data_IF_112535945686
#
_entry.id   IF_112535945686
#
_cell.length_a   1.000
_cell.length_b   1.000
_cell.length_c   1.000
_cell.angle_alpha   90.00
_cell.angle_beta   90.00
_cell.angle_gamma   90.00
#
_symmetry.space_group_name_H-M   'P 1'
#
loop_
_entity.id
_entity.type
_entity.pdbx_description
1 polymer ?
#
# COMPACT_ATOMS: atom_id res chain seq x y z
N UNK A 1 -0.36 14.50 25.86
CA UNK A 1 -0.29 15.45 25.61
C UNK A 1 -0.44 15.20 23.85
N UNK A 2 -1.53 15.79 23.23
CA UNK A 2 -1.97 15.00 22.03
C UNK A 2 -1.21 15.93 20.95
N UNK A 3 -0.38 15.23 20.77
CA UNK A 3 0.46 15.82 19.36
C UNK A 3 -0.37 16.30 18.39
N UNK A 4 -0.43 17.71 17.54
CA UNK A 4 -1.49 18.14 16.81
C UNK A 4 -0.79 17.59 15.28
N UNK A 5 -1.02 16.47 14.55
CA UNK A 5 -0.33 15.56 13.26
C UNK A 5 -0.58 16.92 12.07
N UNK A 6 0.23 16.99 12.17
CA UNK A 6 0.79 17.94 10.52
C UNK A 6 0.94 17.31 9.90
N UNK A 7 -0.16 17.28 8.84
CA UNK A 7 0.19 16.66 7.57
C UNK A 7 1.38 16.66 6.34
N UNK A 8 1.76 15.83 5.28
CA UNK A 8 2.82 15.95 4.56
C UNK A 8 2.77 17.03 3.97
N UNK A 9 1.63 17.61 3.50
CA UNK A 9 1.10 18.87 2.35
C UNK A 9 1.47 20.16 3.45
N UNK A 10 1.54 20.09 4.36
CA UNK A 10 2.21 21.21 5.67
C UNK A 10 3.47 21.08 5.35
N UNK A 11 4.01 20.03 5.70
CA UNK A 11 5.40 20.07 6.28
C UNK A 11 6.54 20.38 4.44
N UNK A 12 5.62 20.13 2.98
CA UNK A 12 6.42 20.57 2.33
C UNK A 12 6.13 21.44 2.22
N UNK A 13 4.57 22.73 2.36
CA UNK A 13 4.88 23.92 2.52
C UNK A 13 5.97 24.41 3.20
N UNK A 14 5.63 23.91 4.65
CA UNK A 14 7.35 24.76 5.81
C UNK A 14 8.10 24.73 4.99
N UNK A 15 8.57 23.37 4.49
CA UNK A 15 10.08 23.52 3.76
C UNK A 15 10.53 24.04 2.67
N UNK A 16 9.20 24.59 2.16
CA UNK A 16 9.04 25.64 1.04
C UNK A 16 9.49 26.70 1.30
N UNK A 17 9.14 27.61 2.79
CA UNK A 17 9.20 28.75 3.96
C UNK A 17 10.65 28.80 3.73
N UNK A 18 11.14 27.75 4.43
CA UNK A 18 12.41 27.25 4.78
C UNK A 18 13.40 27.88 3.52
N UNK A 19 12.97 26.88 2.68
CA UNK A 19 14.26 26.94 1.83
C UNK A 19 14.43 28.48 1.07
N UNK A 20 13.30 29.18 0.59
CA UNK A 20 13.06 30.55 0.14
C UNK A 20 13.49 31.29 1.04
N UNK A 21 13.71 31.59 2.61
CA UNK A 21 14.11 32.15 3.29
C UNK A 21 15.63 31.93 3.45
N UNK A 22 16.22 30.65 3.15
CA UNK A 22 17.50 30.19 2.97
C UNK A 22 18.29 30.87 1.86
N UNK A 23 17.74 31.20 0.89
CA UNK A 23 17.68 31.55 -0.48
C UNK A 23 18.38 33.15 -0.30
N UNK A 24 17.81 33.95 0.77
CA UNK A 24 17.95 35.28 0.56
C UNK A 24 19.10 35.71 1.52
N UNK A 25 19.90 36.89 1.07
CA UNK A 25 21.37 37.17 0.94
C UNK A 25 21.33 37.53 2.38
N UNK A 26 21.99 37.13 3.79
CA UNK A 26 22.08 37.58 4.93
C UNK A 26 20.95 36.37 5.59
N UNK A 27 21.53 35.22 5.72
CA UNK A 27 20.94 34.23 6.67
C UNK A 27 20.89 34.44 8.20
N UNK A 28 20.39 35.53 8.90
CA UNK A 28 20.46 35.97 10.18
C UNK A 28 18.93 36.01 10.64
N UNK A 29 18.34 34.35 10.80
CA UNK A 29 16.96 34.67 11.38
C UNK A 29 16.87 34.75 12.61
N UNK A 30 16.35 35.03 13.11
CA UNK A 30 15.86 35.87 15.07
C UNK A 30 14.99 34.56 15.44
N UNK A 31 14.76 33.77 16.41
CA UNK A 31 14.15 32.92 16.84
C UNK A 31 12.26 33.15 16.35
N UNK A 32 12.09 34.39 16.95
CA UNK A 32 10.65 35.01 16.60
C UNK A 32 10.48 34.79 14.89
N UNK A 33 11.48 35.27 13.88
CA UNK A 33 11.18 35.32 12.42
C UNK A 33 11.64 33.22 11.79
N UNK A 34 12.08 32.60 12.87
CA UNK A 34 12.00 31.00 12.22
C UNK A 34 10.77 30.52 13.24
N UNK A 35 10.44 31.17 14.73
CA UNK A 35 8.71 30.38 14.58
C UNK A 35 7.72 30.81 13.39
N UNK A 36 7.98 32.36 13.06
CA UNK A 36 6.87 32.22 11.98
C UNK A 36 7.15 31.69 10.82
N UNK A 37 8.51 31.27 10.15
CA UNK A 37 8.53 30.27 9.16
C UNK A 37 8.23 28.98 9.09
N UNK A 38 8.21 28.34 10.41
CA UNK A 38 7.46 26.99 10.71
C UNK A 38 5.75 27.20 11.51
N UNK A 39 5.63 28.03 11.48
CA UNK A 39 4.00 28.36 11.83
C UNK A 39 4.40 27.59 13.19
N UNK A 40 5.08 27.93 14.39
CA UNK A 40 4.97 27.85 15.49
C UNK A 40 3.79 28.75 16.34
N UNK A 41 2.97 28.34 17.09
CA UNK A 41 2.24 28.88 18.11
C UNK A 41 2.71 29.78 18.89
N UNK A 42 3.99 28.61 19.70
CA UNK A 42 4.46 29.44 20.76
C UNK A 42 6.02 29.34 20.13
N UNK A 43 6.35 30.66 19.88
CA UNK A 43 7.74 31.39 19.71
C UNK A 43 9.14 31.54 20.41
N UNK A 44 8.74 30.73 21.91
CA UNK A 44 9.80 30.74 22.53
C UNK A 44 10.55 29.83 22.01
N UNK A 45 11.86 29.66 22.76
CA UNK A 45 12.47 28.59 22.19
C UNK A 45 12.30 27.16 22.52
N UNK A 46 11.48 26.85 23.30
CA UNK A 46 10.87 25.62 23.29
C UNK A 46 9.93 25.17 22.90
N UNK A 47 8.87 25.90 22.82
CA UNK A 47 8.18 25.82 21.32
C UNK A 47 8.45 25.76 20.32
N UNK A 48 9.57 26.32 18.98
CA UNK A 48 10.79 26.05 18.31
C UNK A 48 10.87 25.00 18.11
N UNK A 49 11.43 24.78 19.18
CA UNK A 49 11.82 23.13 19.34
C UNK A 49 11.05 21.82 18.93
N UNK A 50 9.66 22.01 20.01
CA UNK A 50 8.61 21.01 19.87
C UNK A 50 8.21 21.53 18.35
N UNK A 51 7.99 22.50 17.77
CA UNK A 51 7.59 22.99 16.40
C UNK A 51 8.19 21.47 15.76
N UNK A 52 9.82 21.91 15.50
CA UNK A 52 10.90 21.26 14.61
C UNK A 52 10.27 19.87 15.01
N UNK A 53 10.36 19.34 15.91
CA UNK A 53 10.26 18.15 16.42
C UNK A 53 9.35 17.35 15.69
N UNK A 54 8.27 17.81 15.98
CA UNK A 54 6.79 17.77 14.99
C UNK A 54 6.87 17.80 13.74
N UNK A 55 7.36 18.28 12.88
CA UNK A 55 7.89 18.84 11.69
C UNK A 55 8.67 17.60 10.86
N UNK A 56 9.59 17.10 11.99
CA UNK A 56 10.62 16.10 11.27
C UNK A 56 9.94 14.49 11.33
N UNK A 57 8.99 14.61 12.67
CA UNK A 57 8.86 13.26 13.02
C UNK A 57 8.20 12.65 11.87
N UNK A 58 8.81 11.24 11.23
CA UNK A 58 7.62 10.76 10.36
C UNK A 58 6.49 10.62 10.80
N UNK A 59 5.48 11.19 9.40
CA UNK A 59 3.64 11.00 9.96
C UNK A 59 3.73 9.54 9.44
N UNK A 60 2.91 9.21 10.81
CA UNK A 60 2.39 7.64 10.62
C UNK A 60 2.05 6.95 9.37
N UNK A 61 2.45 6.30 8.78
CA UNK A 61 1.87 5.12 7.76
C UNK A 61 0.95 4.84 7.96
N UNK A 62 -0.63 4.61 7.28
CA UNK A 62 -1.83 4.65 7.61
C UNK A 62 -2.60 4.11 6.01
N UNK A 63 -3.37 4.05 5.68
CA UNK A 63 -4.71 3.64 4.63
C UNK A 63 -4.73 5.12 3.95
N UNK A 64 -4.57 6.49 4.40
CA UNK A 64 -4.46 7.66 4.08
C UNK A 64 -3.12 8.05 3.90
N UNK A 65 -1.99 6.91 3.50
CA UNK A 65 -0.80 7.91 3.30
C UNK A 65 -0.84 7.75 1.59
N UNK A 66 -0.41 8.69 1.20
CA UNK A 66 -0.36 9.07 -0.18
C UNK A 66 0.69 9.12 -1.25
N UNK A 67 0.93 9.35 -2.51
CA UNK A 67 2.20 9.42 -3.07
C UNK A 67 1.67 10.93 -4.16
N UNK A 68 0.89 11.38 -3.71
CA UNK A 68 -0.01 12.61 -4.59
C UNK A 68 -1.29 12.48 -5.91
N UNK A 69 -0.68 10.81 -5.76
CA UNK A 69 -1.96 10.51 -7.50
C UNK A 69 -2.88 9.35 -6.56
N UNK A 70 -2.17 8.92 -4.99
CA UNK A 70 -3.53 7.69 -5.32
C UNK A 70 -2.98 7.41 -3.58
N UNK A 71 -3.47 7.23 -2.33
CA UNK A 71 -3.28 6.81 -1.14
C UNK A 71 -3.27 5.53 -1.61
N UNK A 72 -2.23 4.82 -0.33
CA UNK A 72 -2.28 3.37 0.00
C UNK A 72 -3.86 2.42 0.03
N UNK A 73 -4.52 3.26 0.29
CA UNK A 73 -5.64 2.30 1.05
C UNK A 73 -6.90 2.05 -0.25
N UNK A 74 -6.62 3.17 -1.25
CA UNK A 74 -7.11 3.16 -3.04
C UNK A 74 -6.30 2.36 -3.58
N UNK A 75 -4.72 2.12 -3.61
CA UNK A 75 -4.48 1.17 -4.24
C UNK A 75 -4.29 0.04 -3.97
N UNK A 76 -5.14 -0.37 -2.85
CA UNK A 76 -4.95 -2.05 -2.23
C UNK A 76 -6.41 -2.48 -2.36
N UNK A 77 -7.37 -1.31 -2.65
CA UNK A 77 -8.85 -1.61 -3.17
C UNK A 77 -8.88 -1.98 -4.58
N UNK A 78 -8.30 -0.86 -5.38
CA UNK A 78 -7.67 -1.30 -6.93
C UNK A 78 -7.27 -2.90 -7.07
N UNK A 79 -6.33 -2.98 -6.44
CA UNK A 79 -5.53 -4.15 -6.01
C UNK A 79 -6.78 -5.15 -6.20
N UNK A 80 -7.23 -5.46 -5.27
CA UNK A 80 -8.54 -6.42 -4.61
C UNK A 80 -9.71 -6.52 -5.53
N UNK A 81 -10.01 -5.59 -6.77
CA UNK A 81 -11.14 -5.38 -7.57
C UNK A 81 -10.53 -6.19 -8.93
N UNK A 82 -9.26 -5.84 -9.10
CA UNK A 82 -8.31 -6.45 -10.13
C UNK A 82 -8.03 -7.86 -10.04
N UNK A 83 -7.58 -8.27 -8.74
CA UNK A 83 -7.26 -9.43 -8.33
C UNK A 83 -8.65 -10.49 -8.42
N UNK A 84 -9.99 -9.97 -8.12
CA UNK A 84 -10.69 -10.73 -8.20
C UNK A 84 -11.97 -10.58 -9.32
N UNK A 85 -11.43 -10.07 -10.22
CA UNK A 85 -11.66 -10.21 -11.80
C UNK A 85 -10.54 -11.57 -12.17
N UNK A 86 -9.43 -11.54 -12.24
CA UNK A 86 -8.94 -12.50 -12.12
C UNK A 86 -9.24 -14.17 -11.84
N UNK A 87 -9.39 -13.58 -10.44
CA UNK A 87 -10.11 -15.01 -9.57
C UNK A 87 -11.34 -15.38 -10.25
N UNK A 88 -11.85 -14.61 -10.19
CA UNK A 88 -13.57 -14.88 -11.39
C UNK A 88 -12.83 -15.22 -12.81
N UNK A 89 -12.14 -15.52 -13.14
CA UNK A 89 -11.75 -16.27 -15.00
C UNK A 89 -11.33 -17.53 -14.72
N UNK A 90 -10.74 -17.53 -13.51
CA UNK A 90 -10.26 -19.18 -13.12
C UNK A 90 -10.51 -19.32 -11.70
N UNK A 91 -12.33 -20.11 -11.76
CA UNK A 91 -12.65 -20.23 -10.17
C UNK A 91 -11.90 -21.78 -9.79
N UNK A 92 -11.65 -23.10 -10.52
CA UNK A 92 -10.95 -23.86 -10.50
C UNK A 92 -9.95 -24.10 -9.84
N UNK A 93 -8.99 -23.03 -9.94
CA UNK A 93 -7.36 -22.64 -9.67
C UNK A 93 -7.58 -22.18 -8.94
N UNK A 94 -8.39 -20.83 -8.40
CA UNK A 94 -8.61 -19.80 -7.32
C UNK A 94 -9.33 -20.51 -6.04
N UNK A 95 -9.11 -19.69 -4.88
CA UNK A 95 -9.23 -20.05 -3.44
C UNK A 95 -9.28 -19.07 -2.47
N UNK A 96 -10.23 -18.93 -1.26
CA UNK A 96 -10.05 -18.16 -0.40
C UNK A 96 -10.25 -18.59 0.66
N UNK A 97 -9.80 -17.96 1.36
CA UNK A 97 -9.47 -19.10 3.31
C UNK A 97 -9.64 -18.03 3.99
N UNK A 98 -10.39 -18.18 5.49
CA UNK A 98 -10.13 -17.18 7.05
C UNK A 98 -8.43 -17.69 7.63
N UNK A 99 -8.16 -18.62 7.27
CA UNK A 99 -7.45 -19.07 7.76
C UNK A 99 -5.64 -19.94 7.16
N UNK A 100 -4.84 -19.13 7.47
CA UNK A 100 -3.67 -19.79 7.18
C UNK A 100 -3.99 -21.60 7.63
N UNK A 101 -2.47 -21.84 6.92
CA UNK A 101 -1.88 -23.49 6.69
C UNK A 101 -2.02 -23.94 8.30
N UNK A 102 -1.50 -22.99 9.30
CA UNK A 102 -1.33 -23.16 10.49
C UNK A 102 -2.21 -22.97 11.36
N UNK A 103 -3.82 -22.38 10.99
CA UNK A 103 -4.54 -22.25 11.67
C UNK A 103 -4.69 -21.07 12.19
N UNK A 104 -3.42 -20.02 12.07
CA UNK A 104 -3.74 -18.56 12.19
C UNK A 104 -4.15 -17.50 11.17
N UNK A 105 -4.58 -16.45 11.33
CA UNK A 105 -5.08 -15.04 10.45
C UNK A 105 -4.65 -13.87 11.25
N UNK A 106 -4.57 -12.60 10.37
CA UNK A 106 -4.58 -11.05 10.58
C UNK A 106 -5.62 -11.30 11.40
N UNK A 107 -5.77 -9.97 12.29
CA UNK A 107 -7.26 -9.46 12.48
C UNK A 107 -8.14 -8.72 11.88
N UNK A 108 -9.15 -9.69 10.86
CA UNK A 108 -9.99 -8.80 10.19
C UNK A 108 -9.58 -9.02 9.02
N UNK A 109 -8.66 -9.93 8.67
CA UNK A 109 -7.98 -10.09 7.39
C UNK A 109 -8.37 -12.00 6.78
N UNK A 110 -8.73 -12.06 5.69
CA UNK A 110 -8.69 -13.30 4.86
C UNK A 110 -7.46 -13.43 4.07
N UNK A 111 -7.37 -14.77 3.26
CA UNK A 111 -6.17 -14.39 2.15
C UNK A 111 -6.95 -15.28 1.37
N UNK A 112 -6.46 -14.92 0.08
CA UNK A 112 -6.83 -15.57 -1.35
C UNK A 112 -5.39 -15.74 -2.31
N UNK A 113 -5.98 -16.96 -2.92
CA UNK A 113 -5.05 -17.61 -3.78
C UNK A 113 -4.98 -17.74 -5.36
N UNK A 114 -4.52 -18.47 -5.94
CA UNK A 114 -4.49 -18.64 -7.36
C UNK A 114 -3.45 -19.18 -7.65
N UNK A 115 -3.67 -20.98 -7.88
CA UNK A 115 -2.78 -21.68 -8.38
C UNK A 115 -2.21 -21.60 -10.15
N UNK A 116 -0.92 -20.86 -10.04
CA UNK A 116 -0.16 -21.09 -11.45
C UNK A 116 0.48 -21.77 -11.88
N UNK A 117 1.17 -22.20 -13.03
CA UNK A 117 2.20 -23.21 -13.19
C UNK A 117 3.49 -23.16 -12.68
N UNK A 118 3.45 -22.08 -12.10
CA UNK A 118 4.91 -21.54 -11.64
C UNK A 118 4.89 -21.04 -9.42
N UNK A 119 3.83 -21.70 -9.33
CA UNK A 119 3.16 -21.59 -7.82
C UNK A 119 2.32 -21.41 -7.77
N UNK A 120 1.85 -20.89 -6.40
CA UNK A 120 0.63 -20.28 -5.50
C UNK A 120 0.86 -18.61 -6.04
N UNK A 121 -0.09 -17.68 -6.20
CA UNK A 121 -0.15 -16.12 -5.96
C UNK A 121 -1.08 -15.85 -4.72
N UNK A 122 -0.62 -15.50 -3.56
CA UNK A 122 -1.76 -15.16 -2.47
C UNK A 122 -1.10 -13.75 -2.10
N UNK A 123 -2.92 -13.40 -1.93
CA UNK A 123 -2.59 -11.96 -0.92
C UNK A 123 -4.04 -12.04 0.14
N UNK A 124 -3.40 -11.11 1.32
CA UNK A 124 -4.42 -10.94 2.06
C UNK A 124 -5.20 -9.51 1.75
N UNK A 125 -7.14 -9.76 2.01
CA UNK A 125 -7.75 -8.60 1.72
C UNK A 125 -8.29 -8.42 3.33
N UNK A 126 -9.04 -7.78 3.56
CA UNK A 126 -9.87 -7.12 4.87
C UNK A 126 -11.27 -7.74 3.99
N UNK A 127 -11.36 -8.39 5.61
CA UNK A 127 -12.66 -9.65 5.23
C UNK A 127 -14.17 -8.47 4.75
N UNK A 128 -14.12 -7.90 5.54
CA UNK A 128 -15.60 -6.84 6.15
C UNK A 128 -15.66 -5.87 5.03
N UNK A 129 -14.55 -6.00 3.66
CA UNK A 129 -14.85 -5.10 2.85
C UNK A 129 -14.36 -5.40 1.17
N UNK A 130 -14.25 -7.10 1.47
CA UNK A 130 -13.62 -7.48 0.03
C UNK A 130 -13.84 -9.06 0.06
N UNK A 131 -14.15 -9.66 1.17
CA UNK A 131 -14.65 -10.98 0.63
C UNK A 131 -15.37 -11.33 -0.03
N UNK A 132 -17.03 -10.98 -0.36
CA UNK A 132 -17.65 -11.27 -1.19
C UNK A 132 -17.23 -10.65 -2.50
N UNK A 133 -16.18 -9.69 -2.84
CA UNK A 133 -16.16 -9.17 -4.42
C UNK A 133 -14.99 -10.53 -4.97
N UNK A 134 -14.87 -12.12 -3.78
CA UNK A 134 -13.70 -13.04 -4.78
C UNK A 134 -15.02 -14.21 -4.82
N UNK A 135 -15.37 -14.78 -5.79
CA UNK A 135 -16.03 -15.73 -6.21
C UNK A 135 -15.25 -16.99 -6.61
N UNK A 136 -15.06 -17.93 -5.77
CA UNK A 136 -13.83 -19.07 -5.92
C UNK A 136 -14.45 -19.82 -4.79
N UNK A 137 -14.00 -21.04 -4.84
CA UNK A 137 -13.59 -22.02 -4.03
C UNK A 137 -13.30 -21.49 -2.15
N UNK A 138 -14.30 -22.03 -1.14
CA UNK A 138 -14.03 -21.41 -0.02
C UNK A 138 -12.94 -22.73 0.88
N UNK A 139 -11.75 -22.40 1.21
CA UNK A 139 -11.34 -23.74 2.17
C UNK A 139 -11.42 -23.42 3.63
N UNK A 140 -11.41 -24.48 4.56
CA UNK A 140 -11.31 -24.11 5.67
C UNK A 140 -9.56 -23.86 6.00
N UNK A 141 -8.25 -24.06 5.63
CA UNK A 141 -7.37 -23.44 5.53
C UNK A 141 -6.69 -23.54 4.34
N UNK A 142 -6.34 -22.18 4.21
CA UNK A 142 -5.19 -21.94 2.92
C UNK A 142 -3.92 -23.01 2.65
N UNK A 143 -3.75 -23.26 1.86
CA UNK A 143 -2.24 -24.29 1.69
C UNK A 143 -1.18 -23.67 2.27
N UNK A 144 0.23 -24.30 2.81
CA UNK A 144 1.02 -23.99 3.20
C UNK A 144 2.16 -23.02 2.24
N UNK A 145 2.47 -21.78 2.56
CA UNK A 145 3.02 -20.98 2.29
C UNK A 145 4.28 -21.45 1.69
N UNK A 146 4.72 -21.01 0.40
CA UNK A 146 5.99 -21.60 -0.28
C UNK A 146 7.02 -20.70 -0.10
N UNK A 147 7.00 -19.53 0.72
CA UNK A 147 7.82 -18.80 0.86
C UNK A 147 8.09 -17.21 -0.36
N UNK A 148 7.07 -17.76 -1.50
CA UNK A 148 6.93 -16.34 -1.96
C UNK A 148 7.32 -14.90 -2.20
N UNK A 149 7.67 -14.28 -2.64
CA UNK A 149 8.00 -12.74 -2.23
C UNK A 149 6.26 -12.11 -3.33
N UNK A 150 6.98 -10.89 -3.17
CA UNK A 150 5.92 -9.85 -3.87
C UNK A 150 5.92 -9.92 -5.62
N UNK A 151 7.51 -10.01 -5.83
CA UNK A 151 7.91 -9.74 -7.28
C UNK A 151 7.21 -11.32 -7.60
N UNK A 152 7.63 -12.15 -7.14
CA UNK A 152 7.21 -13.71 -7.57
C UNK A 152 5.41 -13.78 -7.49
N UNK A 153 4.71 -12.66 -6.69
CA UNK A 153 3.41 -13.40 -6.88
C UNK A 153 2.96 -12.47 -8.14
N UNK A 154 3.42 -11.55 -8.49
CA UNK A 154 3.36 -10.74 -10.17
C UNK A 154 3.58 -11.54 -11.06
N UNK A 155 4.84 -12.27 -10.98
CA UNK A 155 5.41 -13.20 -12.36
C UNK A 155 4.08 -14.48 -12.32
N UNK A 156 4.08 -14.82 -11.49
CA UNK A 156 2.83 -16.03 -11.39
C UNK A 156 1.65 -15.81 -11.62
N UNK A 157 1.15 -14.59 -11.32
CA UNK A 157 -0.18 -13.54 -11.71
C UNK A 157 -0.23 -13.74 -13.22
N UNK A 158 1.00 -13.07 -13.99
CA UNK A 158 1.50 -13.10 -15.37
C UNK A 158 1.40 -14.12 -16.13
N UNK A 159 1.81 -14.46 -15.75
CA UNK A 159 2.15 -16.82 -16.17
C UNK A 159 0.51 -16.95 -16.54
N UNK A 160 -0.47 -16.30 -16.02
CA UNK A 160 -1.47 -16.98 -16.44
C UNK A 160 -2.05 -16.91 -17.66
N UNK A 161 -0.97 -15.58 -17.96
CA UNK A 161 -1.72 -15.45 -19.94
C UNK A 161 -1.43 -16.28 -20.50
N UNK A 162 -0.69 -17.37 -20.16
CA UNK A 162 -0.08 -18.54 -21.00
C UNK A 162 -1.17 -19.73 -21.16
N UNK A 163 -2.01 -19.55 -20.03
CA UNK A 163 -3.04 -20.93 -19.75
C UNK A 163 -4.31 -19.72 -20.38
N UNK A 164 -4.54 -18.68 -20.50
CA UNK A 164 -5.85 -17.81 -21.08
C UNK A 164 -5.62 -18.02 -22.88
N UNK A 165 -4.69 -17.88 -23.05
CA UNK A 165 -3.73 -17.87 -24.65
C UNK A 165 -3.91 -19.25 -25.09
N UNK A 166 -3.20 -20.12 -24.49
CA UNK A 166 -3.60 -21.65 -24.84
C UNK A 166 -4.76 -22.05 -25.11
N UNK A 167 -5.58 -21.52 -24.16
CA UNK A 167 -7.35 -22.43 -23.90
C UNK A 167 -8.17 -21.65 -24.98
N UNK A 168 -7.99 -20.33 -25.92
CA UNK A 168 -8.65 -19.87 -26.61
C UNK A 168 -7.85 -19.83 -27.99
N UNK A 169 -6.81 -20.07 -28.56
CA UNK A 169 -5.87 -20.58 -29.31
C UNK A 169 -5.15 -21.61 -30.04
N UNK A 170 -5.16 -22.06 -28.54
CA UNK A 170 -4.10 -23.59 -28.89
C UNK A 170 -2.51 -23.25 -29.13
N UNK A 171 -1.97 -24.38 -29.35
CA UNK A 171 -0.55 -23.70 -28.73
C UNK A 171 0.04 -22.98 -30.01
N UNK A 172 0.17 -22.00 -31.05
CA UNK A 172 0.29 -21.69 -32.27
C UNK A 172 0.26 -20.29 -32.31
N UNK A 173 -0.60 -19.63 -31.17
CA UNK A 173 -0.51 -18.38 -31.25
C UNK A 173 1.03 -17.90 -30.65
N UNK A 174 1.81 -16.93 -31.07
CA UNK A 174 2.91 -16.56 -30.78
C UNK A 174 2.56 -15.13 -30.68
N UNK A 175 2.45 -14.54 -29.24
CA UNK A 175 2.61 -13.23 -29.13
C UNK A 175 3.75 -12.79 -29.32
N UNK A 176 3.84 -11.79 -30.47
CA UNK A 176 5.14 -11.33 -30.72
C UNK A 176 5.50 -10.24 -29.40
N UNK A 177 6.60 -10.03 -29.53
CA UNK A 177 7.61 -9.02 -28.07
C UNK A 177 7.23 -7.97 -28.46
#
# INVERSE_FOLDING_TARGET
>A
MSYTKISNNDRRKTARRLRDAANCRNVQISPSALGRLIKAEDRSYRGILRTLADLIEPAKIDSGTSDGCHSFGELYHHRAVLFSVIVAMFPELAWKSRLHADGTMLEGMFIVGIETPEGQATYHFREGKHWDLFQCRVLDHAPEWDGHTPAQAIERINGLKRVLVTERFGDGFGVGE
#
